data_IF_177067048521
#
_entry.id   IF_177067048521
#
_cell.length_a   1.000
_cell.length_b   1.000
_cell.length_c   1.000
_cell.angle_alpha   90.00
_cell.angle_beta   90.00
_cell.angle_gamma   90.00
#
_symmetry.space_group_name_H-M   'P 1'
#
loop_
_entity.id
_entity.type
_entity.pdbx_description
1 polymer ?
#
# COMPACT_ATOMS: atom_id res chain seq x y z
N UNK A 1 21.02 32.71 -22.07
CA UNK A 1 19.25 33.26 -22.55
C UNK A 1 18.50 32.06 -22.26
N UNK A 2 18.25 31.16 -21.00
CA UNK A 2 17.51 30.01 -20.31
C UNK A 2 16.32 30.64 -20.28
N UNK A 3 15.60 31.41 -21.31
CA UNK A 3 14.29 32.39 -21.41
C UNK A 3 13.27 31.41 -21.40
N UNK A 4 12.31 31.92 -20.75
CA UNK A 4 10.61 31.72 -20.49
C UNK A 4 9.53 30.28 -20.65
N UNK A 5 10.36 29.50 -21.73
CA UNK A 5 10.02 28.43 -21.98
C UNK A 5 10.45 27.29 -20.95
N UNK A 6 10.91 27.39 -20.32
CA UNK A 6 11.15 26.72 -18.63
C UNK A 6 10.45 27.24 -17.33
N UNK A 7 10.42 28.51 -17.35
CA UNK A 7 9.58 28.96 -16.24
C UNK A 7 7.93 28.62 -16.64
N UNK A 8 7.43 28.57 -17.59
CA UNK A 8 6.17 28.14 -18.21
C UNK A 8 5.61 26.44 -17.04
N UNK A 9 6.24 25.82 -17.81
CA UNK A 9 6.40 24.29 -17.02
C UNK A 9 6.24 24.04 -15.77
N UNK A 10 7.22 25.10 -14.92
CA UNK A 10 7.47 24.51 -13.65
C UNK A 10 6.53 25.72 -13.29
N UNK A 11 5.67 26.40 -13.43
CA UNK A 11 4.51 26.64 -12.31
C UNK A 11 3.68 25.82 -12.77
N UNK A 12 3.42 24.74 -13.90
CA UNK A 12 1.87 23.94 -14.16
C UNK A 12 2.22 22.88 -13.34
N UNK A 13 3.72 22.49 -13.90
CA UNK A 13 4.32 21.11 -12.64
C UNK A 13 4.01 21.58 -11.09
N UNK A 14 4.11 22.97 -10.47
CA UNK A 14 4.07 23.03 -8.94
C UNK A 14 2.58 23.29 -8.64
N UNK A 15 1.88 23.67 -9.50
CA UNK A 15 0.15 23.62 -9.08
C UNK A 15 0.09 22.79 -9.08
N UNK A 16 0.17 21.47 -10.33
CA UNK A 16 -0.72 20.58 -10.47
C UNK A 16 -0.17 19.33 -9.43
N UNK A 17 1.24 19.74 -8.71
CA UNK A 17 1.68 18.61 -8.02
C UNK A 17 0.84 18.78 -6.23
N UNK A 18 0.71 20.19 -6.45
CA UNK A 18 0.13 21.20 -4.91
C UNK A 18 -1.51 19.93 -5.11
N UNK A 19 -1.49 20.69 -5.70
CA UNK A 19 -3.60 20.33 -6.32
C UNK A 19 -3.77 18.61 -5.88
N UNK A 20 -3.37 17.37 -6.80
CA UNK A 20 -3.18 16.20 -7.03
C UNK A 20 -2.65 15.87 -5.25
N UNK A 21 -1.96 16.54 -4.56
CA UNK A 21 -1.56 15.92 -3.03
C UNK A 21 -2.70 16.45 -1.93
N UNK A 22 -3.21 18.10 -2.43
CA UNK A 22 -4.61 18.48 -1.66
C UNK A 22 -5.87 17.57 -1.77
N UNK A 23 -5.68 16.94 -2.80
CA UNK A 23 -6.87 16.16 -3.24
C UNK A 23 -6.49 14.72 -2.64
N UNK A 24 -5.29 14.20 -2.61
CA UNK A 24 -5.44 12.81 -2.03
C UNK A 24 -5.69 13.05 -0.72
N UNK A 25 -5.03 14.11 -0.29
CA UNK A 25 -5.54 14.39 1.24
C UNK A 25 -6.68 14.59 1.75
N UNK A 26 -7.88 15.33 0.46
CA UNK A 26 -8.94 14.99 1.03
C UNK A 26 -9.64 13.70 1.29
N UNK A 27 -9.00 12.74 -0.28
CA UNK A 27 -10.08 11.68 -0.31
C UNK A 27 -9.65 10.97 0.74
N UNK A 28 -8.42 10.68 1.10
CA UNK A 28 -7.69 10.07 2.39
C UNK A 28 -8.83 10.36 4.01
N UNK A 29 -9.62 11.86 3.96
CA UNK A 29 -9.62 12.02 5.12
C UNK A 29 -11.80 11.81 4.89
N UNK A 30 -12.17 11.52 3.40
CA UNK A 30 -13.35 11.52 3.06
C UNK A 30 -14.13 10.06 2.96
N UNK A 31 -13.25 9.33 1.75
CA UNK A 31 -13.42 8.14 1.36
C UNK A 31 -13.62 7.12 2.95
N UNK A 32 -14.60 6.19 2.85
CA UNK A 32 -14.44 4.87 4.05
C UNK A 32 -13.34 4.31 3.22
N UNK A 33 -12.96 3.09 4.24
CA UNK A 33 -12.09 2.22 4.02
C UNK A 33 -13.46 1.03 3.52
N UNK A 34 -12.49 0.64 1.44
CA UNK A 34 -13.26 0.73 0.76
C UNK A 34 -12.89 -0.61 0.63
N UNK A 35 -11.41 -1.24 0.44
CA UNK A 35 -11.11 -2.84 -0.06
C UNK A 35 -11.41 -3.19 1.37
N UNK A 36 -11.49 -4.68 1.37
CA UNK A 36 -11.47 -5.43 1.88
C UNK A 36 -10.35 -5.41 2.99
N UNK A 37 -8.98 -5.80 2.24
CA UNK A 37 -7.62 -5.70 2.69
C UNK A 37 -6.94 -4.69 3.11
N UNK A 38 -7.68 -3.09 2.69
CA UNK A 38 -7.07 -1.91 3.53
C UNK A 38 -7.89 -1.69 4.64
N UNK A 39 -9.12 -2.43 4.77
CA UNK A 39 -9.98 -2.07 6.19
C UNK A 39 -9.16 -3.56 6.97
N UNK A 40 -8.85 -4.79 6.59
CA UNK A 40 -8.24 -5.66 7.47
C UNK A 40 -7.04 -4.96 8.36
N UNK A 41 -6.12 -4.45 7.54
CA UNK A 41 -4.78 -3.52 8.16
C UNK A 41 -5.28 -2.70 8.77
N UNK A 42 -6.29 -1.72 8.61
CA UNK A 42 -6.74 -0.83 9.63
C UNK A 42 -7.02 -1.49 10.93
N UNK A 43 -7.85 -2.11 10.82
CA UNK A 43 -8.14 -3.08 12.15
C UNK A 43 -7.68 -3.25 12.60
N UNK A 44 -6.59 -4.28 12.06
CA UNK A 44 -5.60 -4.84 13.04
C UNK A 44 -4.59 -3.29 13.60
N UNK A 45 -4.32 -2.58 13.31
CA UNK A 45 -3.65 -1.37 13.87
C UNK A 45 -4.67 -0.82 14.69
N UNK A 46 -5.92 -0.52 14.56
CA UNK A 46 -6.38 -0.44 15.73
C UNK A 46 -6.84 -0.92 17.25
N UNK A 47 -7.21 -2.48 16.69
CA UNK A 47 -6.86 -3.62 17.98
C UNK A 47 -5.32 -3.60 18.57
N UNK A 48 -4.40 -3.09 17.69
CA UNK A 48 -3.35 -2.82 18.52
C UNK A 48 -3.11 -1.57 19.02
N UNK A 49 -3.26 -0.46 18.59
CA UNK A 49 -3.92 0.90 19.60
C UNK A 49 -4.35 0.61 20.74
N UNK A 50 -5.87 -0.19 20.32
CA UNK A 50 -6.52 -0.41 21.58
C UNK A 50 -5.82 -1.35 22.94
N UNK A 51 -5.06 -2.09 22.07
CA UNK A 51 -4.91 -3.57 23.66
C UNK A 51 -3.51 -3.04 23.66
N UNK A 52 -2.70 -2.02 23.14
CA UNK A 52 -0.88 -1.73 23.53
C UNK A 52 -0.37 -3.32 23.48
N UNK A 53 -1.01 -4.43 22.37
CA UNK A 53 0.09 -5.53 21.96
C UNK A 53 0.67 -4.66 20.30
N UNK A 54 1.91 -4.10 20.77
CA UNK A 54 2.98 -4.09 20.33
C UNK A 54 3.95 -5.07 19.50
N UNK A 55 3.61 -6.21 19.62
CA UNK A 55 4.52 -7.15 19.35
C UNK A 55 3.71 -7.90 18.38
N UNK A 56 2.64 -8.63 18.68
CA UNK A 56 1.65 -9.79 18.13
C UNK A 56 0.48 -9.33 17.41
N UNK A 57 0.63 -9.17 16.51
CA UNK A 57 -0.52 -8.70 15.58
C UNK A 57 -1.62 -9.08 15.96
N UNK A 58 -2.71 -8.44 15.80
CA UNK A 58 -4.07 -10.02 15.99
C UNK A 58 -5.17 -9.20 14.82
N UNK A 59 -5.68 -10.35 14.49
CA UNK A 59 -6.75 -10.12 13.24
C UNK A 59 -7.57 -10.04 13.58
N UNK A 60 -7.99 -10.59 15.02
CA UNK A 60 -9.36 -10.45 15.80
C UNK A 60 -8.88 -10.38 17.31
N UNK A 61 -9.39 -9.80 18.48
CA UNK A 61 -8.86 -10.20 19.69
C UNK A 61 -8.31 -11.27 20.52
N UNK A 62 -7.19 -11.27 20.53
CA UNK A 62 -6.32 -12.64 21.09
C UNK A 62 -6.30 -13.74 20.44
N UNK A 63 -6.72 -13.20 18.62
CA UNK A 63 -6.20 -14.00 17.51
C UNK A 63 -5.17 -13.23 16.81
N UNK A 64 -3.83 -13.64 16.70
CA UNK A 64 -2.50 -13.62 16.08
C UNK A 64 -2.74 -13.58 14.63
N UNK A 65 -2.38 -12.55 14.18
CA UNK A 65 -2.04 -11.84 12.48
C UNK A 65 -0.46 -12.42 12.33
N UNK A 66 0.17 -13.79 11.65
CA UNK A 66 1.42 -14.04 11.33
C UNK A 66 1.62 -13.47 9.50
N UNK A 67 0.32 -12.67 8.97
CA UNK A 67 0.77 -12.68 7.62
C UNK A 67 2.00 -12.15 7.08
N UNK A 68 1.90 -10.93 8.35
CA UNK A 68 3.03 -9.77 7.80
C UNK A 68 3.74 -9.40 9.30
N UNK A 69 4.49 -8.69 9.12
CA UNK A 69 5.39 -7.91 10.30
C UNK A 69 5.09 -6.52 10.34
N UNK A 70 5.62 -5.81 11.13
CA UNK A 70 4.47 -4.84 12.10
C UNK A 70 4.62 -3.41 11.57
N UNK A 71 5.82 -3.21 10.68
CA UNK A 71 5.84 -1.53 10.52
C UNK A 71 4.99 -0.96 9.99
N UNK A 72 3.79 -1.44 9.08
CA UNK A 72 3.13 -0.97 8.33
C UNK A 72 1.61 -0.57 9.71
N UNK A 73 1.54 -1.54 10.67
CA UNK A 73 0.61 -1.43 11.64
C UNK A 73 1.38 -0.72 12.54
N UNK A 74 2.30 -0.70 12.58
CA UNK A 74 3.23 0.60 13.51
C UNK A 74 2.33 2.09 13.28
N UNK A 75 2.81 1.96 12.06
CA UNK A 75 3.26 3.65 11.54
C UNK A 75 1.42 3.80 11.86
N UNK A 76 0.37 2.98 11.16
CA UNK A 76 -1.31 3.09 11.54
C UNK A 76 -1.61 3.23 12.97
N UNK A 77 -0.99 2.45 13.76
CA UNK A 77 -1.30 2.49 15.11
C UNK A 77 -1.27 3.68 15.66
N UNK A 78 0.46 4.04 15.60
CA UNK A 78 1.01 5.41 15.66
C UNK A 78 0.30 6.70 15.21
N UNK A 79 -0.56 6.67 13.96
CA UNK A 79 -1.01 7.79 13.77
C UNK A 79 -2.56 7.94 14.25
N UNK A 80 -3.25 6.78 15.05
CA UNK A 80 -4.25 6.86 15.71
C UNK A 80 -4.05 7.38 17.40
N UNK A 81 -3.06 6.89 17.55
CA UNK A 81 -2.36 7.78 19.18
C UNK A 81 -2.68 9.39 18.90
N UNK A 82 -2.43 9.72 17.68
CA UNK A 82 -1.99 11.40 17.32
C UNK A 82 -3.52 11.64 16.99
N UNK A 83 -4.64 10.85 15.87
CA UNK A 83 -5.70 11.39 15.11
C UNK A 83 -6.55 10.66 15.56
N UNK A 84 -6.61 10.06 16.68
CA UNK A 84 -7.76 9.45 17.20
C UNK A 84 -7.73 7.97 16.00
N UNK A 85 -8.78 7.45 16.31
CA UNK A 85 -9.23 6.03 15.04
C UNK A 85 -10.45 6.67 13.83
N UNK A 86 -9.95 7.03 13.11
CA UNK A 86 -10.73 7.31 11.67
C UNK A 86 -9.33 7.14 10.32
N UNK A 87 -10.29 7.69 9.36
CA UNK A 87 -9.42 6.95 8.02
C UNK A 87 -8.76 7.60 7.41
N UNK A 88 -8.59 9.01 7.90
CA UNK A 88 -7.24 9.39 8.07
C UNK A 88 -6.18 8.94 8.28
N UNK A 89 -6.22 9.32 9.94
CA UNK A 89 -5.40 8.91 10.83
C UNK A 89 -4.54 6.97 10.62
N UNK A 90 -5.49 6.38 9.44
CA UNK A 90 -5.30 5.14 9.23
C UNK A 90 -4.16 5.15 7.84
N UNK A 91 -4.59 5.85 6.74
CA UNK A 91 -3.87 6.21 5.86
C UNK A 91 -2.86 7.40 5.91
N UNK A 92 -3.01 7.86 7.02
CA UNK A 92 -1.61 9.71 6.50
C UNK A 92 -0.05 8.52 6.96
N UNK A 93 -0.01 7.80 7.74
CA UNK A 93 1.08 7.26 7.08
C UNK A 93 1.76 7.14 5.67
N UNK A 94 1.35 6.56 4.84
CA UNK A 94 0.91 5.92 3.59
C UNK A 94 1.12 7.67 2.95
N UNK A 95 0.30 8.38 3.01
CA UNK A 95 0.60 9.64 2.62
C UNK A 95 2.04 10.51 2.71
N UNK A 96 2.25 10.71 4.35
CA UNK A 96 3.43 11.41 4.39
C UNK A 96 4.89 10.38 3.79
N UNK A 97 4.78 9.04 3.77
CA UNK A 97 5.47 8.40 3.05
C UNK A 97 5.94 8.74 1.27
N UNK A 98 4.66 8.86 1.09
CA UNK A 98 5.03 8.79 -0.42
C UNK A 98 5.21 10.82 -0.51
N UNK A 99 4.90 11.60 0.26
CA UNK A 99 5.60 13.00 0.27
C UNK A 99 6.75 13.44 0.31
N UNK A 100 7.37 12.29 1.59
CA UNK A 100 9.00 12.18 1.61
C UNK A 100 9.52 11.48 0.46
N UNK A 101 9.43 10.83 -0.54
CA UNK A 101 9.49 9.96 -1.35
C UNK A 101 9.75 11.30 -2.66
N UNK A 102 8.42 12.19 -2.98
CA UNK A 102 8.53 12.94 -3.73
C UNK A 102 9.96 14.31 -3.84
N UNK A 103 9.77 14.65 -2.40
CA UNK A 103 10.39 15.63 -1.49
C UNK A 103 12.00 15.26 -2.05
N UNK A 104 12.44 13.77 -1.19
CA UNK A 104 13.14 13.59 -1.40
C UNK A 104 14.30 13.37 -3.02
N UNK A 105 13.84 13.10 -3.63
CA UNK A 105 13.37 12.78 -5.67
C UNK A 105 13.54 14.60 -6.37
N UNK A 106 12.57 15.18 -5.58
CA UNK A 106 12.83 16.84 -5.56
C UNK A 106 13.99 17.62 -5.83
N UNK A 107 14.56 17.26 -4.15
CA UNK A 107 15.85 17.63 -4.23
C UNK A 107 16.95 16.88 -4.91
N UNK A 108 16.67 15.69 -5.20
CA UNK A 108 17.54 14.91 -6.47
C UNK A 108 17.82 15.83 -7.76
N UNK A 109 16.69 15.86 -8.17
CA UNK A 109 16.86 16.57 -9.94
C UNK A 109 16.87 17.68 -10.02
N UNK A 110 16.37 18.66 -8.40
CA UNK A 110 16.48 20.05 -8.90
C UNK A 110 18.45 20.52 -9.33
N UNK A 111 19.07 19.59 -8.46
CA UNK A 111 20.44 19.60 -8.31
C UNK A 111 20.97 19.50 -9.62
N UNK A 112 20.54 18.51 -10.06
CA UNK A 112 20.47 18.22 -11.98
C UNK A 112 19.85 19.69 -12.66
N UNK A 113 19.35 20.28 -11.95
CA UNK A 113 19.11 21.58 -13.19
C UNK A 113 17.23 21.52 -13.48
N UNK A 114 16.78 20.45 -13.07
CA UNK A 114 14.94 20.20 -13.47
C UNK A 114 14.57 20.76 -12.35
N UNK A 115 13.16 20.61 -12.68
CA UNK A 115 12.06 21.81 -11.66
C UNK A 115 11.97 20.44 -10.21
N UNK A 116 11.87 21.45 -9.41
CA UNK A 116 11.89 20.37 -7.92
C UNK A 116 10.49 19.47 -8.18
N UNK A 117 9.27 19.89 -8.59
CA UNK A 117 8.22 19.46 -9.02
C UNK A 117 7.54 18.60 -9.66
N UNK A 118 8.39 18.37 -10.89
CA UNK A 118 8.83 17.52 -12.04
C UNK A 118 8.70 15.84 -11.51
N UNK A 119 9.68 15.43 -10.33
CA UNK A 119 9.14 13.88 -9.73
C UNK A 119 8.00 13.57 -9.50
N UNK A 120 7.72 14.67 -8.27
CA UNK A 120 6.02 14.79 -7.67
C UNK A 120 4.99 14.28 -8.98
N UNK A 121 5.00 15.70 -10.25
CA UNK A 121 4.15 15.41 -11.04
C UNK A 121 3.98 13.72 -11.51
N UNK A 122 4.89 13.17 -12.57
CA UNK A 122 5.20 11.56 -12.65
C UNK A 122 4.73 10.73 -12.05
N UNK A 123 5.13 11.22 -10.46
CA UNK A 123 4.93 10.04 -9.41
C UNK A 123 3.14 10.01 -9.66
N UNK A 124 2.57 11.48 -8.94
CA UNK A 124 1.35 11.42 -8.93
C UNK A 124 0.26 11.23 -9.77
N UNK A 125 0.76 11.13 -11.36
CA UNK A 125 0.29 10.76 -12.57
C UNK A 125 0.37 9.54 -12.85
N UNK A 126 0.93 8.55 -11.98
CA UNK A 126 0.92 6.58 -12.45
C UNK A 126 -0.12 6.65 -11.22
N UNK A 127 -1.26 6.04 -11.66
CA UNK A 127 -2.31 5.23 -10.87
C UNK A 127 -2.03 4.85 -10.00
N UNK A 128 -0.80 3.76 -9.78
CA UNK A 128 -0.22 2.76 -8.87
C UNK A 128 -0.05 4.00 -7.37
N UNK A 129 0.94 4.81 -8.16
CA UNK A 129 1.36 5.48 -6.89
C UNK A 129 0.73 6.56 -6.17
N UNK A 130 -0.13 7.27 -7.19
CA UNK A 130 -1.35 8.26 -6.85
C UNK A 130 -2.22 7.27 -5.28
N UNK A 131 -2.89 6.13 -5.91
CA UNK A 131 -3.62 4.97 -5.14
C UNK A 131 -2.60 4.80 -3.59
N UNK A 132 -1.86 3.98 -4.17
CA UNK A 132 -0.77 3.82 -2.44
C UNK A 132 -0.61 5.05 -1.57
N UNK A 133 -0.55 6.54 -2.13
CA UNK A 133 -0.56 7.69 -1.38
C UNK A 133 -1.44 8.21 -0.10
N UNK A 134 -2.75 7.25 -0.48
CA UNK A 134 -3.83 7.01 0.37
C UNK A 134 -4.74 5.94 0.32
N UNK A 135 -3.75 4.70 0.84
CA UNK A 135 -4.65 3.48 0.95
C UNK A 135 -3.65 2.61 2.24
N UNK A 136 -4.05 2.19 3.11
CA UNK A 136 -3.44 1.77 4.34
C UNK A 136 -3.21 0.22 3.40
N UNK A 137 -1.71 0.08 3.70
CA UNK A 137 -1.09 -1.19 3.00
C UNK A 137 0.29 -1.29 3.56
N UNK A 138 0.77 -2.38 3.34
CA UNK A 138 2.48 -3.04 3.44
C UNK A 138 3.21 -2.44 2.30
N UNK A 139 2.50 -2.32 1.33
CA UNK A 139 3.36 -2.01 -0.02
C UNK A 139 4.16 -0.60 0.01
N UNK A 140 3.27 0.45 0.58
CA UNK A 140 3.92 1.73 0.90
C UNK A 140 4.94 2.08 1.69
N UNK A 141 5.15 1.17 2.80
CA UNK A 141 6.53 1.19 3.56
C UNK A 141 7.52 0.28 3.18
N UNK A 142 7.44 -0.46 2.12
CA UNK A 142 8.17 -1.32 1.71
C UNK A 142 9.13 -0.58 0.68
N UNK A 143 7.81 0.58 -0.17
CA UNK A 143 8.64 1.10 -1.26
C UNK A 143 9.17 2.31 -0.75
N UNK A 144 8.79 2.87 0.27
CA UNK A 144 10.08 3.44 0.71
C UNK A 144 11.57 3.05 1.49
N UNK A 145 10.74 1.93 1.78
CA UNK A 145 12.54 1.07 2.44
C UNK A 145 12.77 0.92 1.06
N UNK A 146 12.97 0.10 0.13
CA UNK A 146 13.60 -0.07 -1.11
C UNK A 146 13.74 1.24 -2.55
N UNK A 147 13.18 2.33 -2.13
CA UNK A 147 13.72 3.40 -2.79
C UNK A 147 14.86 4.57 -1.76
N UNK A 148 14.58 3.97 -0.50
CA UNK A 148 15.64 4.89 0.64
C UNK A 148 16.81 3.93 0.31
N UNK A 149 16.88 2.39 -0.03
CA UNK A 149 17.84 1.60 -0.19
C UNK A 149 18.51 1.87 -1.23
N UNK A 150 17.94 2.02 -2.20
CA UNK A 150 18.57 2.15 -3.98
C UNK A 150 19.19 3.01 -3.74
N UNK A 151 18.65 4.44 -3.34
CA UNK A 151 19.26 6.02 -3.43
C UNK A 151 20.29 6.23 -2.60
N UNK A 152 20.33 5.68 -1.09
CA UNK A 152 21.22 4.92 -0.44
C UNK A 152 22.85 4.63 -1.56
N UNK A 153 22.59 3.29 -1.97
CA UNK A 153 23.64 2.52 -2.58
C UNK A 153 24.05 3.46 -3.53
N UNK A 154 23.22 4.66 -4.53
CA UNK A 154 23.49 5.23 -5.84
C UNK A 154 24.36 5.58 -5.08
N UNK A 155 23.80 6.70 -3.83
CA UNK A 155 25.10 7.89 -3.35
C UNK A 155 26.06 7.50 -2.61
N UNK A 156 26.25 6.27 -2.29
CA UNK A 156 27.17 5.52 -1.25
C UNK A 156 28.67 5.08 -2.86
N UNK A 157 27.82 4.56 -3.74
CA UNK A 157 29.00 4.49 -4.91
C UNK A 157 29.69 4.95 -5.69
N UNK A 158 28.81 6.54 -5.50
CA UNK A 158 29.19 7.55 -6.44
C UNK A 158 30.27 8.67 -5.54
N UNK A 159 30.01 8.81 -4.31
CA UNK A 159 31.10 8.95 -3.67
C UNK A 159 32.66 8.60 -3.35
N UNK A 160 33.63 9.62 -3.07
CA UNK A 160 35.21 8.69 -3.04
C UNK A 160 35.10 8.13 -1.62
N UNK A 161 34.33 8.72 -0.61
CA UNK A 161 34.64 8.58 1.10
C UNK A 161 33.33 7.54 1.46
N UNK A 162 33.46 7.24 2.70
CA UNK A 162 32.02 7.00 3.41
C UNK A 162 31.31 8.02 3.46
N UNK A 163 29.80 7.90 3.31
CA UNK A 163 29.01 8.87 3.71
C UNK A 163 28.07 7.98 4.46
N UNK A 164 26.91 9.54 5.46
CA UNK A 164 25.73 8.58 6.23
C UNK A 164 24.98 7.71 5.09
N UNK A 165 24.83 8.12 3.82
CA UNK A 165 24.35 6.86 3.20
C UNK A 165 24.24 5.66 3.21
N UNK A 166 25.39 5.26 3.54
CA UNK A 166 25.64 4.00 3.81
C UNK A 166 24.83 3.33 4.93
N UNK A 167 24.72 4.11 6.01
CA UNK A 167 23.99 3.86 7.21
C UNK A 167 22.31 3.50 7.17
N UNK A 168 22.13 4.63 5.93
CA UNK A 168 20.83 4.76 5.64
C UNK A 168 20.29 3.43 4.61
N UNK A 169 21.22 2.73 4.01
CA UNK A 169 21.11 1.52 3.15
C UNK A 169 20.79 0.57 4.59
N UNK A 170 21.37 0.39 5.40
CA UNK A 170 21.21 -0.27 6.83
C UNK A 170 20.32 -0.08 7.36
N UNK A 171 20.03 0.85 7.77
CA UNK A 171 18.66 1.23 8.23
C UNK A 171 17.28 0.66 7.42
N UNK A 172 16.90 1.28 6.39
CA UNK A 172 16.27 1.07 5.11
C UNK A 172 16.18 -0.35 4.66
N UNK A 173 17.45 -1.17 5.17
CA UNK A 173 17.05 -2.96 5.23
C UNK A 173 15.99 -3.29 6.74
N UNK A 174 16.49 -2.98 7.32
CA UNK A 174 16.02 -3.23 8.79
C UNK A 174 14.77 -2.77 8.62
N UNK A 175 14.36 -1.62 8.33
CA UNK A 175 12.91 -1.68 8.05
C UNK A 175 12.05 -1.95 7.13
N UNK A 176 12.71 -2.35 6.20
CA UNK A 176 11.80 -3.25 4.97
C UNK A 176 11.61 -4.48 5.42
N UNK A 177 12.90 -5.10 6.14
CA UNK A 177 12.59 -6.50 6.67
C UNK A 177 10.94 -6.26 7.76
N UNK A 178 10.72 -5.39 8.52
CA UNK A 178 9.90 -5.13 9.53
C UNK A 178 8.69 -4.72 8.30
N UNK A 179 8.52 -4.59 7.38
CA UNK A 179 7.41 -3.96 6.13
C UNK A 179 6.80 -5.19 5.50
N UNK A 180 8.08 -6.26 4.92
CA UNK A 180 7.15 -6.96 4.09
C UNK A 180 8.31 -8.52 4.54
N UNK A 181 9.19 -8.56 5.39
CA UNK A 181 10.26 -9.84 5.71
C UNK A 181 11.00 -9.76 4.37
N UNK A 182 11.48 -10.65 3.97
CA UNK A 182 12.73 -10.90 3.08
C UNK A 182 12.39 -10.47 1.48
N UNK A 183 11.37 -10.29 1.71
CA UNK A 183 10.77 -9.57 0.27
C UNK A 183 11.65 -8.04 -0.09
N UNK A 184 12.06 -7.35 0.78
CA UNK A 184 12.91 -6.07 0.52
C UNK A 184 14.80 -6.87 0.35
N UNK A 185 14.94 -7.74 0.81
CA UNK A 185 16.46 -8.56 0.04
C UNK A 185 16.01 -8.96 -1.45
N UNK A 186 15.06 -9.77 -1.38
CA UNK A 186 14.49 -10.07 -3.00
C UNK A 186 14.69 -8.86 -4.19
N UNK A 187 13.61 -7.81 -3.59
CA UNK A 187 13.54 -6.80 -4.56
C UNK A 187 14.91 -6.22 -4.93
N UNK A 188 15.75 -5.56 -3.80
CA UNK A 188 17.12 -5.20 -4.34
C UNK A 188 18.31 -5.72 -4.10
N UNK A 189 18.73 -6.95 -3.44
CA UNK A 189 20.06 -6.98 -3.86
C UNK A 189 20.06 -7.91 -5.13
N UNK A 190 19.51 -8.39 -5.69
CA UNK A 190 19.58 -9.10 -7.51
C UNK A 190 20.05 -7.94 -8.14
N UNK A 191 19.13 -7.06 -8.28
CA UNK A 191 19.60 -5.67 -9.70
C UNK A 191 20.97 -4.96 -9.02
N UNK A 192 21.06 -4.95 -7.60
CA UNK A 192 22.52 -4.08 -7.01
C UNK A 192 23.72 -5.27 -7.41
N UNK A 193 24.02 -6.29 -7.51
CA UNK A 193 24.69 -7.41 -7.96
C UNK A 193 24.77 -7.60 -9.59
N UNK A 194 23.86 -7.46 -10.15
CA UNK A 194 23.60 -7.53 -11.61
C UNK A 194 24.59 -6.54 -11.89
N UNK A 195 24.05 -5.11 -11.28
CA UNK A 195 24.97 -3.48 -11.87
C UNK A 195 26.01 -3.32 -11.34
N UNK A 196 26.81 -4.19 -10.20
CA UNK A 196 28.23 -4.50 -10.00
C UNK A 196 29.08 -5.03 -10.62
N UNK A 197 28.50 -6.52 -11.04
CA UNK A 197 28.62 -7.05 -11.94
C UNK A 197 29.12 -6.73 -13.37
N UNK A 198 28.54 -5.52 -13.58
CA UNK A 198 28.96 -5.29 -15.02
C UNK A 198 30.17 -4.23 -15.19
N UNK A 199 30.63 -4.43 -13.77
CA UNK A 199 32.02 -3.49 -13.98
C UNK A 199 32.28 -3.99 -12.62
N UNK A 200 33.39 -5.10 -12.41
CA UNK A 200 34.12 -5.41 -11.69
C UNK A 200 35.01 -4.56 -10.81
N UNK A 201 35.09 -3.35 -10.33
CA UNK A 201 35.70 -2.38 -9.84
C UNK A 201 34.42 -2.01 -8.97
N UNK A 202 33.45 -1.77 -9.81
CA UNK A 202 32.50 -1.54 -8.79
C UNK A 202 31.98 -2.78 -7.34
N UNK A 203 31.87 -3.79 -8.19
CA UNK A 203 31.93 -5.08 -7.16
C UNK A 203 32.54 -4.93 -6.04
N UNK A 204 33.84 -4.52 -6.25
CA UNK A 204 35.11 -4.65 -5.26
C UNK A 204 34.32 -3.14 -4.15
N UNK A 205 34.38 -2.20 -4.92
CA UNK A 205 33.71 -1.10 -4.22
C UNK A 205 33.11 -1.20 -3.32
N UNK A 206 32.11 -1.68 -3.05
CA UNK A 206 30.85 -2.21 -2.40
C UNK A 206 31.60 -2.44 -0.85
N UNK A 207 32.57 -3.49 -0.89
CA UNK A 207 33.29 -3.77 0.20
C UNK A 207 34.37 -2.75 1.11
N UNK A 208 34.64 -1.82 0.07
CA UNK A 208 35.51 -0.72 0.49
C UNK A 208 34.85 0.48 1.06
N UNK A 209 33.43 0.77 0.45
CA UNK A 209 32.80 2.22 0.46
C UNK A 209 31.51 1.38 1.40
N UNK A 210 31.24 0.55 1.56
CA UNK A 210 29.96 0.29 2.56
C UNK A 210 31.31 0.08 4.42
N UNK A 211 30.48 0.14 5.29
CA UNK A 211 30.46 -0.39 6.54
C UNK A 211 29.62 -1.80 6.69
N UNK A 212 30.56 -2.66 6.31
CA UNK A 212 28.98 -3.98 6.39
C UNK A 212 29.22 -4.25 7.49
N UNK A 213 30.32 -4.39 8.57
CA UNK A 213 30.05 -5.50 9.66
C UNK A 213 29.04 -4.57 10.12
N UNK A 214 29.41 -3.25 10.30
CA UNK A 214 28.44 -2.33 11.38
C UNK A 214 27.25 -1.93 10.64
N UNK A 215 26.59 -2.32 9.51
CA UNK A 215 25.28 -2.15 9.39
C UNK A 215 24.83 -3.25 9.00
N UNK A 216 25.58 -4.47 9.00
CA UNK A 216 24.49 -6.14 9.22
C UNK A 216 24.14 -5.42 11.10
N UNK A 217 24.98 -5.35 11.76
CA UNK A 217 24.71 -4.66 12.92
C UNK A 217 23.38 -3.89 13.62
N UNK A 218 23.58 -2.87 12.53
CA UNK A 218 22.54 -1.74 12.49
C UNK A 218 21.49 -2.58 11.88
N UNK A 219 20.60 -3.29 10.87
CA UNK A 219 20.13 -4.20 10.46
C UNK A 219 19.36 -4.85 11.75
N UNK A 220 20.64 -5.61 12.08
CA UNK A 220 19.96 -6.73 13.15
C UNK A 220 19.78 -6.04 14.12
N UNK A 221 19.62 -4.73 15.13
CA UNK A 221 19.38 -4.29 15.73
C UNK A 221 17.92 -3.52 15.66
N UNK A 222 17.45 -3.15 14.24
CA UNK A 222 16.26 -2.94 13.57
C UNK A 222 15.34 -3.82 13.90
N UNK A 223 15.66 -5.16 12.92
CA UNK A 223 14.50 -6.35 12.51
C UNK A 223 14.71 -6.95 13.93
N UNK A 224 15.70 -7.50 14.01
CA UNK A 224 15.48 -8.77 14.96
C UNK A 224 14.99 -8.64 15.87
N UNK A 225 14.92 -8.12 16.75
CA UNK A 225 14.52 -7.81 17.95
C UNK A 225 12.41 -7.86 18.11
N UNK A 226 12.25 -7.91 17.15
CA UNK A 226 10.39 -8.00 17.30
C UNK A 226 10.61 -9.00 16.43
N UNK A 227 11.39 -9.72 15.62
CA UNK A 227 11.05 -11.43 15.04
C UNK A 227 11.19 -12.24 16.22
N UNK A 228 12.45 -11.79 17.04
CA UNK A 228 12.48 -12.75 18.25
C UNK A 228 11.17 -12.91 19.31
N UNK A 229 11.00 -11.46 19.42
CA UNK A 229 9.87 -11.65 20.70
C UNK A 229 8.62 -11.85 19.94
N UNK A 230 8.61 -12.15 18.62
CA UNK A 230 6.64 -12.51 18.03
C UNK A 230 7.15 -13.90 18.21
N UNK A 231 8.29 -13.81 17.86
CA UNK A 231 7.87 -15.80 18.17
C UNK A 231 8.30 -16.30 19.84
N UNK A 232 8.86 -15.93 20.74
CA UNK A 232 8.70 -16.25 21.78
C UNK A 232 7.46 -15.63 22.14
N UNK A 233 6.50 -14.93 22.17
CA UNK A 233 4.92 -14.90 22.16
C UNK A 233 4.19 -15.87 21.71
N UNK A 234 4.66 -15.87 20.21
CA UNK A 234 3.78 -16.69 19.31
C UNK A 234 4.31 -17.84 19.08
N UNK A 235 4.42 -19.13 19.50
CA UNK A 235 5.69 -19.72 18.89
C UNK A 235 4.82 -20.59 17.71
N UNK A 236 5.63 -20.58 16.63
CA UNK A 236 5.66 -20.97 14.95
C UNK A 236 4.93 -20.20 14.25
N UNK A 237 4.93 -18.54 14.89
CA UNK A 237 5.27 -17.80 13.65
C UNK A 237 6.31 -17.78 12.58
N UNK A 238 7.50 -17.57 13.10
CA UNK A 238 8.14 -18.03 11.59
C UNK A 238 8.60 -18.65 11.12
N UNK A 239 8.01 -20.04 11.17
CA UNK A 239 7.73 -21.25 10.54
C UNK A 239 6.48 -20.89 9.36
N UNK A 240 5.43 -20.59 9.69
CA UNK A 240 4.52 -19.81 9.41
C UNK A 240 4.77 -18.45 8.48
N UNK A 241 5.67 -17.67 8.39
CA UNK A 241 5.80 -16.44 8.32
C UNK A 241 7.09 -16.80 6.93
N UNK A 242 7.96 -16.95 7.76
CA UNK A 242 9.01 -17.63 6.40
C UNK A 242 9.31 -18.77 5.28
N UNK A 243 8.41 -20.11 5.92
CA UNK A 243 8.33 -20.96 5.24
C UNK A 243 7.11 -21.34 4.75
N UNK A 244 6.15 -20.58 5.18
CA UNK A 244 4.64 -20.70 4.44
C UNK A 244 4.33 -19.68 3.52
N UNK A 245 4.59 -18.27 4.18
CA UNK A 245 4.42 -16.84 3.70
C UNK A 245 4.90 -16.43 2.43
N UNK A 246 6.43 -16.92 2.54
CA UNK A 246 7.06 -16.20 1.44
C UNK A 246 7.82 -17.79 0.94
N UNK A 247 7.98 -18.77 1.11
CA UNK A 247 8.52 -19.55 0.40
C UNK A 247 7.80 -20.76 -0.24
N UNK A 248 6.57 -21.23 0.51
CA UNK A 248 5.69 -22.25 -0.46
C UNK A 248 4.62 -21.44 -0.95
N UNK A 249 4.16 -20.05 -0.69
CA UNK A 249 3.29 -19.00 -1.40
C UNK A 249 3.67 -18.99 -2.54
N UNK A 250 5.27 -18.50 -2.82
CA UNK A 250 5.88 -18.51 -4.10
C UNK A 250 6.14 -19.29 -5.06
N UNK A 251 6.29 -20.46 -4.43
CA UNK A 251 6.31 -21.74 -5.01
C UNK A 251 5.52 -22.63 -5.63
N UNK A 252 4.27 -22.41 -4.81
CA UNK A 252 3.26 -23.62 -5.27
C UNK A 252 2.06 -22.54 -5.63
N UNK A 253 1.66 -23.19 -6.76
CA UNK A 253 0.36 -22.50 -7.25
C UNK A 253 -1.07 -22.56 -5.97
N UNK A 254 -1.44 -21.36 -5.88
CA UNK A 254 -3.11 -21.94 -4.95
C UNK A 254 -2.72 -22.51 -3.92
N UNK A 255 -1.67 -22.05 -3.06
CA UNK A 255 -0.89 -22.75 -2.00
C UNK A 255 -2.57 -22.19 -0.75
N UNK A 256 -2.54 -23.48 0.03
CA UNK A 256 -3.96 -23.95 0.78
C UNK A 256 -3.54 -23.48 2.00
N UNK A 257 -2.31 -23.24 2.51
CA UNK A 257 -2.23 -22.57 4.28
C UNK A 257 -2.23 -21.52 4.24
N UNK A 258 -2.65 -20.32 3.29
CA UNK A 258 -2.87 -19.11 3.95
C UNK A 258 -4.46 -19.21 4.77
N UNK A 259 -4.21 -18.70 5.84
CA UNK A 259 -4.74 -18.61 7.20
C UNK A 259 -5.98 -17.05 7.22
N UNK A 260 -5.27 -16.64 6.11
CA UNK A 260 -6.03 -14.90 6.21
C UNK A 260 -6.55 -14.87 4.90
N UNK A 261 -6.66 -15.80 4.07
CA UNK A 261 -7.49 -15.44 2.78
C UNK A 261 -7.42 -16.38 1.71
N UNK A 262 -8.28 -16.55 0.31
CA UNK A 262 -7.75 -17.25 -0.90
C UNK A 262 -6.31 -16.43 -1.90
N UNK A 263 -5.39 -17.11 -2.07
CA UNK A 263 -4.49 -16.66 -3.33
C UNK A 263 -5.03 -16.31 -4.21
N UNK A 264 -4.55 -14.85 -4.83
CA UNK A 264 -4.96 -14.20 -6.04
C UNK A 264 -4.33 -15.05 -7.28
N UNK A 265 -4.58 -15.97 -7.84
CA UNK A 265 -4.25 -16.66 -8.88
C UNK A 265 -4.82 -16.61 -10.04
N UNK A 266 -3.60 -15.51 -11.03
CA UNK A 266 -3.32 -14.52 -12.02
C UNK A 266 -2.38 -16.02 -12.93
N UNK A 267 -3.04 -15.66 -14.34
CA UNK A 267 -2.04 -15.84 -15.38
C UNK A 267 -0.07 -15.52 -15.21
N UNK A 268 1.01 -16.44 -15.58
CA UNK A 268 2.35 -15.65 -15.75
C UNK A 268 2.50 -14.94 -16.27
N UNK A 269 3.32 -13.69 -15.53
CA UNK A 269 3.61 -12.90 -16.86
C UNK A 269 2.69 -11.43 -16.80
N UNK A 270 1.64 -11.67 -15.87
CA UNK A 270 0.02 -11.03 -15.51
C UNK A 270 1.03 -9.25 -14.85
N UNK A 271 2.37 -9.59 -14.52
CA UNK A 271 2.85 -8.28 -13.62
C UNK A 271 3.26 -7.18 -14.53
N UNK A 272 3.41 -7.44 -16.24
CA UNK A 272 3.71 -6.99 -17.15
C UNK A 272 2.63 -5.96 -17.92
N UNK A 273 1.63 -6.91 -17.64
CA UNK A 273 0.24 -5.55 -18.00
C UNK A 273 0.18 -5.21 -16.88
N UNK A 274 0.19 -5.55 -15.64
CA UNK A 274 -0.11 -4.75 -14.43
C UNK A 274 0.76 -3.44 -14.38
N UNK A 275 2.17 -3.51 -14.71
CA UNK A 275 3.01 -2.39 -15.24
C UNK A 275 2.91 -1.55 -15.95
N UNK A 276 2.67 -2.00 -17.36
CA UNK A 276 1.87 -0.84 -18.34
C UNK A 276 0.72 0.00 -17.72
N UNK A 277 -0.15 -0.40 -17.01
CA UNK A 277 -1.34 -0.14 -16.73
C UNK A 277 -1.72 0.97 -15.80
N UNK A 278 -0.66 0.48 -14.91
CA UNK A 278 -0.85 0.81 -13.38
C UNK A 278 0.68 2.13 -13.32
N UNK A 279 1.39 2.19 -14.25
CA UNK A 279 2.63 3.29 -14.70
C UNK A 279 2.18 3.95 -15.36
N UNK A 280 1.22 4.23 -16.49
CA UNK A 280 0.81 4.85 -17.32
C UNK A 280 0.58 6.29 -17.23
N UNK A 281 0.75 7.69 -17.97
CA UNK A 281 1.35 7.35 -19.37
C UNK A 281 2.82 6.50 -19.49
N UNK A 282 3.89 6.99 -18.60
CA UNK A 282 5.17 7.27 -18.14
C UNK A 282 5.69 6.11 -18.66
N UNK A 283 5.07 4.79 -18.38
CA UNK A 283 6.26 3.28 -18.59
C UNK A 283 5.85 3.01 -20.45
N UNK A 284 5.31 3.31 -21.18
CA UNK A 284 5.11 3.40 -22.63
C UNK A 284 6.23 4.46 -23.06
N UNK A 285 6.39 5.40 -22.56
CA UNK A 285 7.13 6.62 -22.80
C UNK A 285 8.49 5.86 -22.42
N UNK A 286 8.93 5.69 -21.69
CA UNK A 286 10.27 4.93 -21.18
C UNK A 286 10.76 3.61 -22.23
N UNK A 287 9.82 2.50 -22.13
CA UNK A 287 10.48 1.65 -23.35
C UNK A 287 10.51 1.86 -24.84
N UNK A 288 9.76 2.92 -25.08
CA UNK A 288 9.61 3.65 -26.32
C UNK A 288 11.23 4.27 -26.66
N UNK A 289 11.88 5.17 -25.97
CA UNK A 289 12.93 5.68 -25.28
C UNK A 289 13.89 4.70 -25.08
N UNK A 290 13.90 3.44 -24.48
CA UNK A 290 14.62 2.08 -24.45
C UNK A 290 15.36 1.54 -25.50
N UNK A 291 13.81 1.78 -26.48
CA UNK A 291 14.00 0.72 -27.86
C UNK A 291 14.79 1.94 -28.89
N UNK A 292 14.83 3.16 -29.15
CA UNK A 292 15.35 3.82 -29.87
C UNK A 292 16.92 3.83 -29.36
N UNK A 293 17.22 4.13 -28.06
CA UNK A 293 18.68 4.17 -27.58
C UNK A 293 18.82 2.30 -26.86
N UNK A 294 18.77 1.08 -26.84
CA UNK A 294 18.98 0.18 -26.70
C UNK A 294 20.77 0.04 -27.24
N UNK A 295 20.99 0.60 -28.39
CA UNK A 295 22.63 0.10 -28.24
C UNK A 295 23.65 0.91 -27.23
N UNK A 296 22.91 2.21 -26.75
CA UNK A 296 24.04 2.58 -25.67
C UNK A 296 23.39 3.23 -24.46
N UNK A 297 22.17 2.79 -23.77
CA UNK A 297 21.96 2.98 -22.76
C UNK A 297 22.35 2.66 -22.13
N UNK A 298 23.07 1.39 -22.06
CA UNK A 298 23.43 0.21 -21.04
C UNK A 298 24.73 0.93 -20.55
N UNK A 299 25.09 1.64 -21.52
CA UNK A 299 26.83 2.09 -20.84
C UNK A 299 26.83 3.41 -19.95
N UNK A 300 25.88 3.89 -19.78
CA UNK A 300 25.32 5.21 -18.89
C UNK A 300 25.07 4.47 -17.33
N UNK A 301 26.23 4.12 -16.74
CA UNK A 301 26.07 3.67 -15.30
C UNK A 301 24.46 4.33 -14.65
N UNK A 302 24.20 5.37 -14.89
CA UNK A 302 22.73 5.53 -13.97
C UNK A 302 21.65 4.89 -14.24
N UNK A 303 21.41 5.65 -15.99
CA UNK A 303 20.71 4.77 -16.21
C UNK A 303 20.64 2.82 -16.48
N UNK A 304 21.72 1.87 -16.37
CA UNK A 304 21.92 0.83 -16.55
C UNK A 304 21.52 0.55 -15.23
N UNK A 305 22.12 1.10 -13.82
CA UNK A 305 21.40 1.06 -12.12
C UNK A 305 19.69 1.33 -11.99
N UNK A 306 19.22 2.70 -13.07
CA UNK A 306 17.89 2.50 -12.87
C UNK A 306 17.08 1.66 -13.95
N UNK A 307 17.60 0.59 -14.64
CA UNK A 307 16.69 -0.17 -15.80
C UNK A 307 16.61 -1.18 -14.62
N UNK A 308 17.53 -1.92 -14.29
CA UNK A 308 18.14 -2.94 -13.60
C UNK A 308 17.09 -3.13 -11.84
N UNK A 309 17.21 -1.68 -11.47
CA UNK A 309 15.93 -1.49 -10.75
C UNK A 309 14.12 -1.61 -10.97
N UNK A 310 14.33 -0.73 -12.35
CA UNK A 310 12.48 -0.63 -12.64
C UNK A 310 12.39 -1.85 -13.40
N UNK A 311 13.28 -2.87 -13.51
CA UNK A 311 12.57 -4.18 -14.11
C UNK A 311 13.10 -5.70 -13.93
N UNK A 312 13.60 -5.18 -12.32
CA UNK A 312 13.52 -6.59 -11.92
C UNK A 312 12.58 -7.18 -10.55
N UNK A 313 11.81 -6.38 -10.26
CA UNK A 313 10.62 -6.66 -9.67
C UNK A 313 9.22 -7.42 -10.86
N UNK A 314 9.24 -6.73 -11.89
CA UNK A 314 8.46 -7.58 -12.62
C UNK A 314 8.88 -8.76 -13.25
N UNK A 315 10.23 -8.74 -13.52
CA UNK A 315 11.06 -10.11 -14.33
C UNK A 315 11.16 -11.51 -13.04
N UNK A 316 10.95 -10.86 -11.48
CA UNK A 316 11.08 -11.70 -10.13
C UNK A 316 9.69 -12.08 -10.01
N UNK A 317 8.52 -11.48 -10.25
CA UNK A 317 7.28 -11.76 -10.27
C UNK A 317 6.58 -12.39 -11.38
N UNK A 318 7.36 -12.49 -12.95
CA UNK A 318 7.27 -13.03 -13.32
C UNK A 318 6.32 -14.74 -13.63
N UNK A 319 7.32 -15.77 -12.98
CA UNK A 319 6.85 -16.75 -12.52
C UNK A 319 6.18 -17.15 -11.66
N UNK A 320 5.74 -15.93 -10.68
CA UNK A 320 4.73 -16.50 -9.84
C UNK A 320 3.52 -16.15 -10.45
N UNK A 321 2.67 -17.26 -9.67
CA UNK A 321 1.01 -17.15 -9.69
C UNK A 321 0.27 -15.79 -9.05
N UNK A 322 0.98 -16.14 -7.84
CA UNK A 322 -0.32 -15.30 -6.69
C UNK A 322 0.53 -13.79 -6.64
N UNK A 323 -0.10 -13.19 -7.80
CA UNK A 323 0.19 -11.46 -7.68
C UNK A 323 -0.62 -10.29 -7.86
N UNK A 324 -0.17 -9.56 -7.49
CA UNK A 324 -1.53 -8.43 -7.36
C UNK A 324 -0.87 -6.93 -7.91
N UNK A 325 -1.82 -6.35 -8.75
CA UNK A 325 -1.38 -4.97 -9.10
C UNK A 325 -0.35 -3.94 -8.60
N UNK A 326 -0.04 -4.03 -6.51
CA UNK A 326 0.56 -3.14 -5.99
C UNK A 326 2.13 -4.06 -6.05
N UNK A 327 2.69 -4.95 -6.46
CA UNK A 327 3.25 -5.53 -6.65
C UNK A 327 4.27 -4.58 -7.60
N UNK A 328 3.50 -3.82 -8.52
CA UNK A 328 4.51 -3.30 -9.12
C UNK A 328 4.99 -1.49 -8.65
N UNK A 329 4.67 -0.91 -7.65
CA UNK A 329 4.81 -0.27 -7.19
C UNK A 329 6.25 0.17 -6.65
N UNK A 330 7.20 -0.59 -6.53
CA UNK A 330 8.85 -0.71 -6.67
C UNK A 330 9.38 0.14 -7.56
N UNK A 331 8.40 -0.02 -8.69
CA UNK A 331 8.82 0.34 -10.42
C UNK A 331 8.65 1.10 -10.66
N UNK A 332 8.24 2.62 -9.49
CA UNK A 332 7.48 3.77 -10.27
C UNK A 332 8.59 5.00 -9.93
N UNK A 333 9.34 4.50 -8.77
CA UNK A 333 10.27 5.81 -8.64
C UNK A 333 11.77 5.40 -9.61
N UNK A 334 12.38 4.30 -9.82
CA UNK A 334 13.16 4.39 -11.21
C UNK A 334 12.56 4.71 -12.37
N UNK A 335 11.56 4.24 -12.58
CA UNK A 335 10.52 5.05 -13.91
C UNK A 335 10.68 6.19 -13.93
N UNK A 336 10.05 6.76 -12.52
CA UNK A 336 10.40 8.23 -12.42
C UNK A 336 11.80 8.90 -12.94
N UNK A 337 12.75 8.29 -12.22
CA UNK A 337 14.11 8.99 -12.22
C UNK A 337 14.55 9.03 -14.01
N UNK A 338 13.98 7.49 -14.86
CA UNK A 338 14.04 7.48 -16.35
C UNK A 338 13.12 8.39 -16.89
N UNK A 339 12.03 8.57 -16.74
CA UNK A 339 11.39 10.03 -17.36
C UNK A 339 12.38 10.91 -17.32
N UNK A 340 12.55 11.48 -15.84
CA UNK A 340 13.12 12.85 -15.92
C UNK A 340 14.36 13.09 -16.32
N UNK A 341 15.10 11.93 -16.71
CA UNK A 341 16.60 11.63 -17.49
C UNK A 341 16.17 11.76 -18.64
N UNK A 342 14.95 11.65 -19.38
CA UNK A 342 14.71 11.82 -20.92
C UNK A 342 13.95 13.09 -20.99
N UNK A 343 13.48 13.92 -20.02
CA UNK A 343 12.52 14.75 -19.62
C UNK A 343 13.31 16.28 -20.87
N UNK A 344 14.25 16.67 -21.41
CA UNK A 344 14.31 17.67 -22.17
C UNK A 344 14.33 17.15 -23.75
N UNK A 345 14.44 15.73 -23.69
CA UNK A 345 13.96 15.67 -25.18
C UNK A 345 12.66 15.52 -25.51
N UNK A 346 11.71 15.47 -25.06
CA UNK A 346 10.49 15.63 -25.28
C UNK A 346 10.00 17.04 -25.71
N UNK A 347 9.33 16.99 -27.16
CA UNK A 347 9.00 18.39 -28.14
C UNK A 347 7.85 18.57 -27.45
N UNK A 348 6.92 17.83 -27.35
CA UNK A 348 5.32 17.98 -26.90
C UNK A 348 4.87 17.94 -25.68
N UNK A 349 5.86 18.73 -24.54
CA UNK A 349 5.66 18.32 -23.19
C UNK A 349 4.27 18.77 -22.88
N UNK A 350 3.80 20.01 -23.45
CA UNK A 350 2.16 20.06 -22.79
C UNK A 350 1.48 19.07 -23.69
N UNK A 351 1.28 18.62 -24.33
CA UNK A 351 0.67 17.35 -24.55
C UNK A 351 0.85 16.26 -23.75
N UNK A 352 1.67 15.68 -23.43
CA UNK A 352 2.45 14.80 -22.36
C UNK A 352 1.62 15.16 -20.92
N UNK A 353 1.76 16.20 -20.19
CA UNK A 353 1.34 16.66 -19.50
C UNK A 353 0.01 16.56 -19.50
N UNK A 354 -1.02 17.18 -20.10
CA UNK A 354 -2.51 16.81 -20.05
C UNK A 354 -2.93 15.55 -20.55
N UNK A 355 -1.83 14.47 -20.89
CA UNK A 355 -2.01 12.94 -21.20
C UNK A 355 -2.14 12.42 -19.71
N UNK A 356 -0.75 12.38 -18.99
CA UNK A 356 -0.75 12.25 -17.88
C UNK A 356 -1.70 12.37 -16.95
N UNK A 357 -2.40 13.49 -16.26
CA UNK A 357 -3.16 14.12 -15.90
C UNK A 357 -4.68 13.61 -15.96
N UNK A 358 -4.99 12.76 -16.96
CA UNK A 358 -6.06 12.29 -17.32
C UNK A 358 -6.58 11.32 -16.32
N UNK A 359 -5.97 10.21 -15.63
CA UNK A 359 -6.48 9.14 -14.93
C UNK A 359 -6.87 9.93 -13.46
N UNK A 360 -5.84 11.03 -12.78
CA UNK A 360 -6.26 12.07 -11.83
C UNK A 360 -7.45 12.80 -12.00
N UNK A 361 -7.36 13.14 -12.97
CA UNK A 361 -8.84 14.18 -13.66
C UNK A 361 -10.26 13.00 -13.31
N UNK A 362 -10.30 12.54 -14.15
CA UNK A 362 -11.17 11.20 -13.82
C UNK A 362 -11.60 10.64 -12.69
N UNK A 363 -10.42 10.18 -11.63
CA UNK A 363 -10.80 9.89 -10.28
C UNK A 363 -11.17 11.17 -9.70
N UNK A 364 -10.50 12.41 -9.84
CA UNK A 364 -11.38 13.83 -9.56
C UNK A 364 -12.91 13.73 -10.11
N UNK A 365 -13.24 13.27 -11.31
CA UNK A 365 -14.80 13.77 -11.43
C UNK A 365 -15.38 12.61 -11.04
N UNK A 366 -15.18 11.65 -10.78
CA UNK A 366 -15.78 10.16 -10.49
C UNK A 366 -15.99 10.60 -8.87
N UNK A 367 -15.28 11.04 -8.23
CA UNK A 367 -15.67 11.11 -6.91
C UNK A 367 -16.23 11.92 -6.55
N UNK A 368 -16.14 13.28 -7.49
CA UNK A 368 -17.56 14.50 -7.26
C UNK A 368 -19.04 13.98 -7.92
N UNK A 369 -18.30 13.86 -9.21
CA UNK A 369 -20.00 13.14 -9.91
C UNK A 369 -20.86 11.97 -8.48
N UNK A 370 -19.99 11.32 -8.01
CA UNK A 370 -20.71 10.08 -7.35
C UNK A 370 -20.98 10.59 -5.85
N UNK A 371 -20.10 11.89 -5.31
CA UNK A 371 -20.54 13.17 -4.15
C UNK A 371 -21.93 13.76 -4.62
N UNK A 372 -22.09 14.65 -5.33
CA UNK A 372 -23.08 15.23 -5.96
C UNK A 372 -24.10 14.50 -6.60
N UNK A 373 -24.26 13.25 -6.43
CA UNK A 373 -25.59 12.25 -6.98
C UNK A 373 -26.26 11.78 -5.96
N UNK A 374 -25.16 11.84 -4.45
CA UNK A 374 -25.87 11.10 -2.99
C UNK A 374 -25.62 9.20 -3.24
N UNK A 375 -25.23 9.06 -4.38
CA UNK A 375 -24.65 7.58 -4.70
C UNK A 375 -23.46 7.22 -4.00
N UNK A 376 -22.90 8.06 -3.44
CA UNK A 376 -20.99 7.39 -2.88
C UNK A 376 -21.50 6.49 -1.80
N UNK A 377 -22.03 6.61 -0.83
CA UNK A 377 -22.28 5.70 0.03
C UNK A 377 -22.96 4.41 0.03
N UNK A 378 -24.15 4.12 -0.80
CA UNK A 378 -24.76 2.97 -1.52
C UNK A 378 -23.46 2.27 -2.32
N UNK A 379 -22.20 2.85 -3.16
CA UNK A 379 -21.33 2.45 -4.08
C UNK A 379 -20.14 1.64 -3.59
N UNK A 380 -20.31 2.51 -2.42
CA UNK A 380 -18.98 2.04 -1.99
C UNK A 380 -18.87 0.67 -0.69
N UNK A 381 -17.87 0.02 -1.20
CA UNK A 381 -17.67 -1.52 -0.56
C UNK A 381 -17.37 -1.27 0.98
N UNK A 382 -18.52 -0.60 1.79
CA UNK A 382 -18.02 -0.57 3.51
C UNK A 382 -19.18 -0.47 4.12
N UNK A 383 -19.50 -0.92 4.94
CA UNK A 383 -20.16 -0.99 6.75
C UNK A 383 -19.65 0.22 7.18
N UNK A 384 -19.56 1.62 6.19
CA UNK A 384 -19.53 3.07 7.14
C UNK A 384 -20.78 3.25 7.50
N UNK A 385 -21.18 4.06 6.51
CA UNK A 385 -22.61 4.91 6.13
C UNK A 385 -23.33 3.75 6.90
N UNK A 386 -23.94 2.57 6.76
CA UNK A 386 -24.63 1.51 7.82
C UNK A 386 -24.76 1.67 8.74
N UNK A 387 -23.65 1.84 9.24
CA UNK A 387 -23.62 1.51 10.77
C UNK A 387 -23.42 3.05 11.46
N UNK A 388 -23.19 3.86 11.05
CA UNK A 388 -23.26 5.74 11.21
C UNK A 388 -24.62 5.98 11.37
N UNK A 389 -25.38 5.83 10.14
CA UNK A 389 -26.88 6.12 10.23
C UNK A 389 -27.46 5.10 11.39
N UNK A 390 -27.36 3.65 12.18
CA UNK A 390 -27.56 2.75 12.88
C UNK A 390 -27.36 4.63 14.49
N UNK A 391 -25.45 4.68 14.09
CA UNK A 391 -25.74 5.09 15.78
C UNK A 391 -26.31 6.59 15.92
N UNK A 392 -26.88 7.50 14.46
CA UNK A 392 -27.57 8.15 14.59
C UNK A 392 -29.24 8.30 15.00
N UNK A 393 -29.45 7.20 14.52
CA UNK A 393 -30.93 6.96 14.94
C UNK A 393 -31.32 6.24 16.10
N UNK A 394 -30.12 6.08 17.11
CA UNK A 394 -30.26 4.99 18.56
C UNK A 394 -30.45 5.89 19.49
N UNK A 395 -30.27 7.16 19.85
CA UNK A 395 -30.50 8.36 20.93
C UNK A 395 -29.68 7.46 22.00
N UNK A 396 -28.01 7.79 21.79
CA UNK A 396 -27.37 7.04 22.59
C UNK A 396 -27.53 6.32 23.40
N UNK A 397 -28.19 4.96 23.42
CA UNK A 397 -28.10 3.68 23.59
C UNK A 397 -27.35 2.59 22.89
N UNK A 398 -26.49 1.90 23.40
CA UNK A 398 -25.66 1.05 22.81
C UNK A 398 -26.42 0.00 22.38
N UNK A 399 -27.10 -0.16 20.95
CA UNK A 399 -27.93 -1.49 20.95
C UNK A 399 -26.93 -2.60 19.80
N UNK A 400 -26.72 -3.60 20.29
CA UNK A 400 -25.80 -4.15 20.53
C UNK A 400 -26.08 -4.90 18.57
N UNK A 401 -24.58 -5.10 18.12
CA UNK A 401 -24.30 -5.21 16.27
C UNK A 401 -24.44 -6.87 16.05
N UNK A 402 -25.25 -7.41 15.65
CA UNK A 402 -24.61 -8.92 15.55
C UNK A 402 -24.59 -8.99 13.87
N UNK A 403 -23.46 -9.55 13.03
CA UNK A 403 -23.22 -10.12 11.77
C UNK A 403 -23.09 -11.47 11.87
N UNK A 404 -24.34 -12.09 10.91
CA UNK A 404 -24.47 -13.59 10.25
C UNK A 404 -23.18 -13.88 9.82
N UNK A 405 -23.00 -15.10 10.02
CA UNK A 405 -21.61 -16.29 10.40
C UNK A 405 -20.54 -15.68 10.18
N UNK A 406 -20.47 -14.16 10.20
CA UNK A 406 -19.06 -13.47 9.83
C UNK A 406 -18.89 -12.32 9.74
N UNK A 407 -17.78 -11.79 10.93
CA UNK A 407 -17.38 -10.20 10.79
C UNK A 407 -16.95 -9.67 9.35
N UNK A 408 -17.46 -8.65 8.82
CA UNK A 408 -16.56 -8.19 7.94
C UNK A 408 -15.60 -7.25 8.63
N UNK A 409 -14.27 -6.76 7.87
CA UNK A 409 -13.01 -5.96 8.63
C UNK A 409 -13.49 -4.39 8.93
N UNK A 410 -14.66 -4.02 7.78
CA UNK A 410 -15.00 -2.31 8.28
C UNK A 410 -15.74 -2.73 8.75
N UNK A 411 -16.96 -3.48 8.93
CA UNK A 411 -18.02 -3.67 10.05
C UNK A 411 -17.10 -3.29 11.46
N UNK A 412 -15.92 -4.13 11.65
CA UNK A 412 -15.17 -4.30 13.43
C UNK A 412 -14.53 -3.03 13.07
N UNK A 413 -14.21 -2.16 12.54
CA UNK A 413 -13.31 -1.11 12.53
C UNK A 413 -14.45 -0.24 13.11
N UNK A 414 -15.38 -0.12 12.30
CA UNK A 414 -16.50 1.15 12.37
C UNK A 414 -17.25 0.91 13.57
N UNK A 415 -17.08 -0.18 14.46
CA UNK A 415 -17.93 -0.91 15.44
C UNK A 415 -16.90 -0.91 17.05
N UNK A 416 -15.94 -0.09 16.84
CA UNK A 416 -14.56 -0.49 17.37
C UNK A 416 -14.64 -1.53 18.14
N UNK A 417 -14.78 -2.41 17.43
CA UNK A 417 -14.80 -4.38 18.13
C UNK A 417 -15.89 -4.32 18.69
N UNK A 418 -17.17 -3.89 18.84
CA UNK A 418 -18.02 -4.23 19.59
C UNK A 418 -18.89 -4.86 18.55
N UNK A 419 -18.74 -4.98 17.25
CA UNK A 419 -19.71 -6.25 16.26
C UNK A 419 -19.48 -7.79 16.88
N UNK A 420 -20.56 -8.19 17.00
CA UNK A 420 -20.69 -9.67 17.43
C UNK A 420 -20.85 -10.85 16.46
N UNK A 421 -21.08 -11.81 16.54
CA UNK A 421 -21.41 -12.90 15.37
C UNK A 421 -22.42 -14.20 15.38
N UNK A 422 -23.34 -14.25 15.21
CA UNK A 422 -23.94 -15.36 15.13
C UNK A 422 -24.11 -16.23 14.07
N UNK A 423 -23.78 -17.48 14.09
CA UNK A 423 -22.93 -18.28 13.30
C UNK A 423 -24.79 -19.34 12.77
N UNK A 424 -25.19 -19.69 13.78
CA UNK A 424 -26.67 -20.43 13.50
C UNK A 424 -27.63 -20.21 13.48
N UNK A 425 -28.93 -20.41 12.94
CA UNK A 425 -30.50 -20.06 13.49
C UNK A 425 -30.78 -20.27 14.74
N UNK A 426 -30.18 -21.08 15.50
CA UNK A 426 -30.25 -21.13 16.56
C UNK A 426 -29.67 -19.94 17.79
N UNK A 427 -28.78 -20.08 17.22
CA UNK A 427 -27.90 -18.68 17.73
C UNK A 427 -28.54 -17.20 17.69
N UNK A 428 -29.29 -17.40 16.24
CA UNK A 428 -29.81 -16.32 15.98
C UNK A 428 -31.50 -15.97 16.96
N UNK A 429 -31.98 -17.54 17.23
CA UNK A 429 -33.34 -17.53 17.77
C UNK A 429 -33.38 -17.29 19.34
N UNK A 430 -32.12 -17.50 19.89
CA UNK A 430 -31.70 -17.18 21.17
C UNK A 430 -31.48 -15.53 21.28
N UNK A 431 -30.81 -15.26 20.71
CA UNK A 431 -30.80 -13.62 20.39
C UNK A 431 -32.18 -12.97 20.21
N UNK A 432 -32.75 -13.33 19.13
CA UNK A 432 -34.28 -12.59 19.25
C UNK A 432 -35.30 -12.36 20.17
N UNK A 433 -34.87 -13.46 21.06
CA UNK A 433 -35.87 -14.01 21.84
C UNK A 433 -35.53 -13.24 23.33
N UNK A 434 -34.39 -12.40 23.43
CA UNK A 434 -34.36 -11.59 24.26
C UNK A 434 -35.43 -10.56 24.35
N UNK A 435 -36.14 -10.12 23.55
CA UNK A 435 -37.20 -8.80 23.45
C UNK A 435 -36.21 -8.04 23.80
N UNK A 436 -35.48 -7.19 22.98
CA UNK A 436 -34.43 -6.16 22.94
C UNK A 436 -34.27 -4.98 21.82
N UNK A 437 -34.21 -4.36 21.27
CA UNK A 437 -34.19 -3.94 20.00
C UNK A 437 -32.22 -4.29 19.83
N UNK A 438 -32.16 -4.60 18.26
CA UNK A 438 -30.96 -4.89 17.84
C UNK A 438 -30.74 -5.03 16.64
N UNK A 439 -29.35 -4.64 16.17
CA UNK A 439 -29.24 -4.56 14.46
C UNK A 439 -28.76 -5.89 14.37
N UNK A 440 -28.94 -6.89 13.15
CA UNK A 440 -28.44 -7.41 12.27
C UNK A 440 -27.86 -7.10 11.08
N UNK A 441 -26.45 -7.37 10.90
CA UNK A 441 -25.64 -6.80 9.80
C UNK A 441 -25.76 -8.11 8.55
N UNK A 442 -26.58 -8.31 7.46
CA UNK A 442 -26.82 -9.48 6.57
C UNK A 442 -25.93 -9.14 5.23
N UNK A 443 -24.66 -10.29 5.03
CA UNK A 443 -24.60 -9.93 3.62
C UNK A 443 -25.95 -10.31 2.54
N UNK A 444 -26.14 -9.29 1.26
CA UNK A 444 -27.50 -9.87 0.50
C UNK A 444 -27.07 -10.96 0.35
N UNK A 445 -26.20 -11.69 -0.24
CA UNK A 445 -26.14 -13.09 -0.69
C UNK A 445 -26.12 -13.92 0.10
N UNK A 446 -26.32 -13.90 1.28
CA UNK A 446 -26.81 -14.68 2.51
C UNK A 446 -28.08 -14.27 3.42
N UNK A 447 -28.53 -13.39 2.47
CA UNK A 447 -30.07 -12.96 3.61
C UNK A 447 -31.33 -14.50 2.90
N UNK A 448 -30.87 -14.77 1.81
CA UNK A 448 -31.62 -16.35 1.19
C UNK A 448 -31.36 -17.89 2.08
N UNK A 449 -29.96 -17.59 3.10
CA UNK A 449 -29.26 -18.80 3.90
C UNK A 449 -30.70 -18.86 5.38
N UNK A 450 -31.37 -17.50 5.24
CA UNK A 450 -32.24 -17.53 6.12
C UNK A 450 -33.23 -17.66 6.70
N UNK A 451 -34.05 -18.79 7.04
CA UNK A 451 -35.51 -19.07 7.09
C UNK A 451 -36.48 -17.53 7.34
N UNK A 452 -37.52 -17.97 6.48
CA UNK A 452 -38.19 -16.63 6.26
C UNK A 452 -38.72 -16.75 7.59
N UNK A 453 -39.13 -17.41 8.45
CA UNK A 453 -39.79 -17.25 9.60
C UNK A 453 -38.59 -16.63 10.55
N UNK A 454 -37.42 -15.99 10.55
CA UNK A 454 -36.44 -15.40 10.88
C UNK A 454 -36.29 -14.07 11.08
N UNK A 455 -36.32 -14.02 9.55
CA UNK A 455 -36.30 -12.84 8.46
C UNK A 455 -37.84 -11.92 9.08
N UNK A 456 -39.11 -12.79 9.09
CA UNK A 456 -40.34 -11.98 9.55
C UNK A 456 -40.16 -11.64 11.27
N UNK A 457 -39.38 -11.71 12.06
CA UNK A 457 -39.28 -11.61 13.04
C UNK A 457 -38.82 -9.95 13.26
N UNK A 458 -37.61 -9.67 11.69
CA UNK A 458 -37.02 -8.18 11.43
C UNK A 458 -37.59 -7.48 10.53
N UNK A 459 -37.25 -5.91 11.05
CA UNK A 459 -37.64 -5.39 9.67
C UNK A 459 -36.01 -5.22 9.17
N UNK A 460 -36.23 -4.65 7.85
CA UNK A 460 -35.03 -4.22 6.76
C UNK A 460 -35.10 -2.52 7.02
N UNK A 461 -33.74 -2.11 7.79
CA UNK A 461 -33.48 -0.78 8.18
C UNK A 461 -32.62 -0.27 6.68
N UNK A 462 -31.60 -0.64 6.30
CA UNK A 462 -30.96 -0.28 5.26
C UNK A 462 -30.12 -1.13 4.23
N UNK A 463 -29.97 -0.79 3.39
CA UNK A 463 -28.93 -1.85 2.38
C UNK A 463 -27.90 -1.05 1.83
N UNK A 464 -26.83 -1.52 1.19
CA UNK A 464 -26.58 -1.42 0.36
C UNK A 464 -25.81 -2.00 -0.97
N UNK A 465 -25.37 -2.36 -1.73
CA UNK A 465 -25.12 -3.58 -2.98
C UNK A 465 -24.62 -4.86 -2.18
N UNK A 466 -23.98 -4.83 -1.18
CA UNK A 466 -23.39 -6.20 -0.55
C UNK A 466 -23.73 -6.65 1.25
N UNK A 467 -24.76 -5.90 1.70
CA UNK A 467 -24.96 -5.88 2.62
C UNK A 467 -26.52 -5.04 3.24
N UNK A 468 -27.28 -6.02 3.81
CA UNK A 468 -28.74 -5.62 4.32
C UNK A 468 -28.44 -5.24 6.08
N UNK A 469 -29.20 -4.41 6.74
CA UNK A 469 -29.34 -4.19 7.98
C UNK A 469 -30.42 -4.67 7.87
N UNK A 470 -30.83 -5.14 9.21
CA UNK A 470 -32.21 -5.83 10.07
C UNK A 470 -32.19 -5.27 11.12
N UNK A 471 -33.22 -4.78 11.67
CA UNK A 471 -33.81 -4.28 13.11
C UNK A 471 -34.36 -5.64 13.74
N UNK A 472 -34.49 -5.89 15.04
CA UNK A 472 -35.52 -7.00 15.71
C UNK A 472 -36.75 -5.74 15.65
N UNK A 473 -37.86 -6.88 15.34
CA UNK A 473 -39.42 -5.84 15.81
C UNK A 473 -39.69 -5.81 17.20
#
# INVERSE_FOLDING_TARGET
MISEKLKNNSKILSVSVIVLLIFRLLLTATIPLLDKTEARYAEIARIMQETKQWIVLQIDYGVPFWAKPPLSTWLSAGSFELFGVNEFAARFPSFLLSVILIIIAGKMVKKEGYSFYLPGFILLTMPEFLIHTGVVSTDTALEFCITMMMISFWKTMKSETKTSWNYVFFVALGLGLLSKGPLIIVLTFPPLFLWCCLDMKRFWDVFSKFSIVLGILITAIIAVPWYYFCEQQSPGFLDYFIVGEHYKRFVEPGWKGDLYGSGHSQPKGMIWLYIIAFVLPWIQIVLYKLWKKRATIFKNNWISFLLLWAFWTPLFFTISSNILHTYVLPSTMPIMFLVVYFWEEFTRKKLLISVALFFPVLVFIAYFGLFATGKLDYKMNSDKYLLENLKMTTENKEIPIYYWKSKNYSGQFYTNGKAQVVKTEMQLDSVQTLNKKMFFVIPTKEEKDISKKQLDKMILTQSNYKTSIFVTK
#
